data_IF_295296470665
#
_entry.id   IF_295296470665
#
_cell.length_a   1.000
_cell.length_b   1.000
_cell.length_c   1.000
_cell.angle_alpha   90.00
_cell.angle_beta   90.00
_cell.angle_gamma   90.00
#
_symmetry.space_group_name_H-M   'P 1'
#
loop_
_entity.id
_entity.type
_entity.pdbx_description
1 polymer ?
#
# COMPACT_ATOMS: atom_id res chain seq x y z
N UNK A 1 14.84 35.05 -45.77
CA UNK A 1 14.20 33.92 -44.64
C UNK A 1 15.51 33.76 -43.46
N UNK A 2 17.20 33.53 -44.66
CA UNK A 2 18.24 33.65 -43.82
C UNK A 2 18.50 34.76 -42.59
N UNK A 3 18.26 35.87 -42.75
CA UNK A 3 18.07 37.31 -41.89
C UNK A 3 17.06 37.12 -41.12
N UNK A 4 15.82 37.01 -41.56
CA UNK A 4 15.12 36.45 -39.93
C UNK A 4 15.58 35.71 -39.24
N UNK A 5 16.34 34.53 -39.57
CA UNK A 5 16.65 33.40 -38.90
C UNK A 5 17.17 33.65 -38.00
N UNK A 6 19.01 34.31 -38.49
CA UNK A 6 19.74 35.10 -38.21
C UNK A 6 19.23 35.90 -36.82
N UNK A 7 18.49 36.49 -37.02
CA UNK A 7 18.16 37.56 -35.79
C UNK A 7 17.60 37.08 -34.43
N UNK A 8 16.63 36.20 -35.11
CA UNK A 8 16.33 35.30 -34.06
C UNK A 8 16.99 34.52 -33.52
N UNK A 9 18.26 33.49 -33.97
CA UNK A 9 19.02 32.87 -33.37
C UNK A 9 20.06 34.13 -32.58
N UNK A 10 20.41 35.21 -32.82
CA UNK A 10 21.17 36.08 -31.73
C UNK A 10 20.01 36.51 -30.58
N UNK A 11 18.90 36.29 -30.93
CA UNK A 11 18.19 36.88 -29.17
C UNK A 11 17.90 35.18 -28.84
N UNK A 12 18.16 34.31 -29.25
CA UNK A 12 17.61 32.72 -28.91
C UNK A 12 18.04 33.06 -27.08
N UNK A 13 18.74 32.84 -26.77
CA UNK A 13 19.07 33.20 -25.07
C UNK A 13 17.96 34.17 -24.61
N UNK A 14 17.84 35.00 -24.83
CA UNK A 14 17.25 35.57 -23.96
C UNK A 14 15.44 35.48 -24.01
N UNK A 15 14.53 35.32 -25.28
CA UNK A 15 14.06 34.43 -25.77
C UNK A 15 13.91 33.16 -24.78
N UNK A 16 14.52 31.80 -24.05
CA UNK A 16 14.75 31.16 -23.76
C UNK A 16 14.63 31.14 -22.41
N UNK A 17 15.59 32.14 -22.10
CA UNK A 17 15.17 32.63 -20.83
C UNK A 17 13.76 32.96 -19.94
N UNK A 18 12.99 34.10 -20.65
CA UNK A 18 11.80 34.55 -20.70
C UNK A 18 11.13 33.38 -21.05
N UNK A 19 10.69 32.13 -21.55
CA UNK A 19 9.75 31.08 -21.82
C UNK A 19 9.96 30.00 -20.33
N UNK A 20 11.43 30.21 -19.92
CA UNK A 20 11.52 29.28 -18.86
C UNK A 20 11.32 29.81 -17.55
N UNK A 21 11.31 31.19 -17.41
CA UNK A 21 10.99 32.13 -16.39
C UNK A 21 9.22 32.16 -16.51
N UNK A 22 8.66 32.23 -17.30
CA UNK A 22 7.37 32.32 -17.59
C UNK A 22 6.80 30.77 -17.27
N UNK A 23 7.21 29.59 -18.07
CA UNK A 23 6.73 28.55 -17.31
C UNK A 23 7.02 28.24 -16.16
N UNK A 24 7.72 28.65 -15.42
CA UNK A 24 7.74 28.43 -13.80
C UNK A 24 6.71 29.11 -13.23
N UNK A 25 6.76 30.51 -13.74
CA UNK A 25 5.52 31.19 -12.64
C UNK A 25 3.76 30.97 -13.34
N UNK A 26 3.94 29.96 -14.52
CA UNK A 26 2.59 29.30 -14.52
C UNK A 26 2.59 27.91 -13.52
N UNK A 27 3.75 27.38 -13.53
CA UNK A 27 3.56 26.15 -12.51
C UNK A 27 3.04 26.85 -11.12
N UNK A 28 3.50 27.53 -10.76
CA UNK A 28 3.77 27.93 -9.18
C UNK A 28 2.06 28.56 -9.11
N UNK A 29 1.70 29.06 -10.36
CA UNK A 29 0.15 29.68 -10.20
C UNK A 29 -0.94 28.63 -10.16
N UNK A 30 -0.62 27.19 -11.31
CA UNK A 30 -1.38 26.28 -10.93
C UNK A 30 -1.29 25.50 -9.83
N UNK A 31 0.00 25.91 -8.96
CA UNK A 31 -0.18 25.21 -7.79
C UNK A 31 -1.05 25.72 -6.72
N UNK A 32 -0.97 26.77 -6.59
CA UNK A 32 -1.26 27.70 -5.89
C UNK A 32 -2.98 27.43 -5.75
N UNK A 33 -3.27 28.05 -7.02
CA UNK A 33 -4.71 27.69 -7.57
C UNK A 33 -5.45 26.12 -6.67
N UNK A 34 -4.69 25.36 -7.58
CA UNK A 34 -5.15 24.08 -6.96
C UNK A 34 -5.20 23.86 -5.16
N UNK A 35 -4.06 24.49 -5.00
CA UNK A 35 -4.24 24.44 -3.15
C UNK A 35 -5.46 24.87 -2.84
N UNK A 36 -5.41 26.26 -3.04
CA UNK A 36 -6.52 26.88 -2.66
C UNK A 36 -8.06 26.34 -2.71
N UNK A 37 -8.26 26.09 -3.91
CA UNK A 37 -9.67 25.24 -4.51
C UNK A 37 -9.80 23.69 -3.59
N UNK A 38 -8.53 22.96 -3.61
CA UNK A 38 -9.05 21.75 -3.21
C UNK A 38 -8.38 21.87 -1.13
N UNK A 39 -8.35 22.85 -0.54
CA UNK A 39 -7.51 22.81 0.64
C UNK A 39 -6.22 21.58 1.03
N UNK A 40 -5.42 22.38 -0.06
CA UNK A 40 -3.78 21.33 -0.06
C UNK A 40 -3.02 22.25 0.91
N UNK A 41 -2.29 21.58 2.09
CA UNK A 41 -1.62 21.84 2.87
C UNK A 41 0.04 22.51 2.25
N UNK A 42 0.76 23.16 2.64
CA UNK A 42 2.15 23.24 2.38
C UNK A 42 2.97 22.12 3.11
N UNK A 43 3.25 20.87 2.59
CA UNK A 43 4.29 20.21 3.54
C UNK A 43 5.34 20.37 4.05
N UNK A 44 5.80 19.94 5.17
CA UNK A 44 7.26 19.75 5.82
C UNK A 44 8.19 18.86 4.80
N UNK A 45 9.08 19.49 4.27
CA UNK A 45 10.34 18.67 4.15
C UNK A 45 11.11 18.86 4.81
N UNK A 46 11.93 17.42 5.22
CA UNK A 46 13.06 16.93 6.05
C UNK A 46 14.00 16.21 5.63
N UNK A 47 15.35 16.36 6.07
CA UNK A 47 16.10 14.88 5.77
C UNK A 47 16.09 13.86 7.06
N UNK A 48 15.14 13.64 7.65
CA UNK A 48 15.35 12.81 9.23
C UNK A 48 14.84 11.82 8.90
N UNK A 49 14.72 11.04 7.68
CA UNK A 49 14.10 9.97 7.15
C UNK A 49 12.26 8.89 7.77
N UNK A 50 11.55 10.36 7.98
CA UNK A 50 10.64 9.62 7.98
C UNK A 50 9.79 9.97 7.15
N UNK A 51 8.54 9.64 7.35
CA UNK A 51 7.57 10.06 6.30
C UNK A 51 6.23 9.80 6.95
N UNK A 52 5.50 11.03 7.40
CA UNK A 52 4.14 11.09 8.39
C UNK A 52 3.24 12.10 7.58
N UNK A 53 1.94 11.57 7.35
CA UNK A 53 0.96 12.29 6.59
C UNK A 53 -0.66 12.05 7.20
N UNK A 54 -1.15 12.36 8.08
CA UNK A 54 -2.10 12.77 8.77
C UNK A 54 -3.57 13.26 7.89
N UNK A 55 -4.78 12.43 7.99
CA UNK A 55 -5.90 12.49 6.89
C UNK A 55 -5.29 12.57 4.88
N UNK A 56 -4.48 12.01 5.24
CA UNK A 56 -3.89 12.37 3.76
C UNK A 56 -5.34 12.03 2.40
N UNK A 57 -5.20 12.20 1.53
CA UNK A 57 -6.69 12.14 0.65
C UNK A 57 -5.92 12.01 -0.72
N UNK A 58 -6.99 11.14 -1.81
CA UNK A 58 -5.85 11.02 -3.33
C UNK A 58 -6.31 12.14 -4.14
N UNK A 59 -5.61 12.66 -4.52
CA UNK A 59 -5.42 13.89 -5.26
C UNK A 59 -6.38 13.58 -6.22
N UNK A 60 -6.28 12.91 -6.95
CA UNK A 60 -7.23 12.27 -8.48
C UNK A 60 -8.79 12.13 -7.81
N UNK A 61 -8.61 10.68 -6.84
CA UNK A 61 -9.62 10.32 -6.65
C UNK A 61 -10.89 11.21 -6.11
N UNK A 62 -10.34 11.97 -4.76
CA UNK A 62 -11.02 13.51 -4.83
C UNK A 62 -11.95 14.10 -5.30
N UNK A 63 -11.64 14.35 -6.06
CA UNK A 63 -11.69 15.15 -7.02
C UNK A 63 -12.75 14.64 -7.93
N UNK A 64 -12.99 13.14 -8.24
CA UNK A 64 -13.66 12.34 -9.00
C UNK A 64 -14.70 11.79 -8.52
N UNK A 65 -14.90 11.87 -7.06
CA UNK A 65 -16.09 11.12 -6.60
C UNK A 65 -17.22 12.31 -6.07
N UNK A 66 -18.44 12.04 -7.27
CA UNK A 66 -19.44 12.83 -7.41
C UNK A 66 -20.46 12.53 -5.85
N UNK A 67 -20.58 11.51 -5.71
CA UNK A 67 -21.52 11.45 -4.54
C UNK A 67 -21.08 10.63 -2.98
N UNK A 68 -19.85 10.72 -2.43
CA UNK A 68 -19.25 10.19 -1.70
C UNK A 68 -18.37 10.78 -1.42
N UNK A 69 -17.83 11.53 0.24
CA UNK A 69 -16.67 11.86 0.38
C UNK A 69 -15.59 10.61 0.59
N UNK A 70 -14.34 11.30 0.27
CA UNK A 70 -12.92 10.58 0.10
C UNK A 70 -12.75 9.79 1.44
N UNK A 71 -12.50 9.02 1.93
CA UNK A 71 -11.80 8.86 3.37
C UNK A 71 -10.44 8.74 3.47
N UNK A 72 -10.17 9.86 4.49
CA UNK A 72 -8.55 9.61 4.29
C UNK A 72 -8.07 8.95 4.70
N UNK A 73 -6.92 8.52 4.94
CA UNK A 73 -6.11 8.20 5.34
C UNK A 73 -4.52 8.31 6.48
N UNK A 74 -4.00 7.60 7.32
CA UNK A 74 -2.75 8.39 7.51
C UNK A 74 -1.67 7.17 7.11
N UNK A 75 -0.33 8.03 7.33
CA UNK A 75 0.61 6.99 7.23
C UNK A 75 1.69 7.78 8.00
N UNK A 76 2.93 6.58 9.06
CA UNK A 76 3.66 7.15 9.85
C UNK A 76 4.78 5.63 9.43
N UNK A 77 5.64 6.37 8.68
CA UNK A 77 7.11 5.12 7.96
C UNK A 77 8.41 6.10 8.86
N UNK A 78 9.71 5.24 9.06
CA UNK A 78 11.02 5.85 9.37
C UNK A 78 11.63 4.46 8.18
N UNK A 79 12.56 5.50 7.91
CA UNK A 79 13.90 4.39 7.20
C UNK A 79 14.43 3.82 8.48
N UNK A 80 15.42 2.83 7.70
CA UNK A 80 16.78 2.19 9.04
C UNK A 80 17.40 3.52 9.69
N UNK A 81 17.64 4.53 8.81
CA UNK A 81 18.18 5.26 9.38
C UNK A 81 17.79 6.70 10.03
N UNK A 82 16.48 7.00 9.85
CA UNK A 82 15.21 7.66 10.61
C UNK A 82 15.61 8.02 12.29
N UNK A 83 15.92 9.08 12.84
CA UNK A 83 15.61 9.10 14.47
C UNK A 83 14.14 9.45 14.52
N UNK A 84 13.85 8.82 15.06
CA UNK A 84 12.07 9.03 15.81
C UNK A 84 12.00 10.66 16.25
N UNK A 85 11.41 11.30 16.25
CA UNK A 85 11.46 13.04 16.86
C UNK A 85 11.07 12.68 18.21
N UNK A 86 11.56 13.16 18.87
CA UNK A 86 11.37 13.45 20.41
C UNK A 86 10.11 14.15 20.54
N UNK A 87 8.83 13.61 20.42
CA UNK A 87 7.85 14.60 20.05
C UNK A 87 7.70 15.69 21.08
N UNK A 88 7.74 17.15 21.32
CA UNK A 88 7.42 17.66 21.51
C UNK A 88 5.31 17.87 21.53
N UNK A 89 5.29 16.98 21.50
CA UNK A 89 3.12 16.91 22.06
C UNK A 89 2.77 17.26 23.25
N UNK A 90 3.08 18.62 23.34
CA UNK A 90 2.52 19.76 24.14
C UNK A 90 1.01 19.18 24.62
N UNK A 91 0.66 18.11 25.09
CA UNK A 91 -0.59 18.05 25.86
C UNK A 91 -0.54 18.22 26.64
N UNK A 92 -1.52 19.26 26.59
CA UNK A 92 -1.98 19.97 28.02
C UNK A 92 -2.78 19.31 29.11
N UNK A 93 -2.21 19.01 29.93
CA UNK A 93 -2.99 18.26 30.85
C UNK A 93 -3.17 18.53 31.81
N UNK A 94 -4.37 18.51 32.80
CA UNK A 94 -5.00 19.43 33.83
C UNK A 94 -3.97 18.80 34.77
N UNK A 95 -3.86 19.79 36.01
CA UNK A 95 -2.96 19.21 37.15
C UNK A 95 -3.50 18.30 38.14
N UNK A 96 -2.96 17.41 38.77
CA UNK A 96 -3.28 17.08 39.88
C UNK A 96 -3.23 15.57 40.13
N UNK A 97 -1.79 15.04 40.39
CA UNK A 97 -1.81 13.45 41.41
C UNK A 97 -0.14 13.17 40.71
N UNK A 98 0.49 13.20 42.07
CA UNK A 98 1.69 12.74 42.63
C UNK A 98 1.92 11.04 42.04
N UNK A 99 2.69 10.76 41.49
CA UNK A 99 3.01 9.27 41.21
C UNK A 99 3.90 9.01 40.83
N UNK A 100 5.06 8.13 42.25
CA UNK A 100 6.09 8.15 42.27
C UNK A 100 7.11 7.27 41.24
N UNK A 101 8.18 7.78 41.43
CA UNK A 101 9.68 7.13 40.40
C UNK A 101 9.29 5.12 40.26
N UNK A 102 9.29 4.96 39.14
CA UNK A 102 9.29 3.43 39.68
C UNK A 102 9.13 3.28 37.63
N UNK A 103 10.20 2.80 36.89
CA UNK A 103 10.25 1.82 36.20
C UNK A 103 9.21 2.31 34.92
N UNK A 104 9.11 3.25 34.43
CA UNK A 104 8.77 3.77 33.18
C UNK A 104 10.07 4.25 31.89
N UNK A 105 10.80 2.54 31.47
CA UNK A 105 10.89 2.78 30.05
C UNK A 105 9.80 3.40 28.84
N UNK A 106 9.28 4.15 28.88
CA UNK A 106 8.43 4.97 28.08
C UNK A 106 9.24 4.73 26.74
N UNK A 107 9.20 3.36 26.08
CA UNK A 107 9.48 3.26 24.83
C UNK A 107 8.37 3.84 24.06
N UNK A 108 9.28 4.74 23.33
CA UNK A 108 8.30 5.88 22.60
C UNK A 108 7.84 4.53 21.01
N UNK A 109 7.01 4.68 20.56
CA UNK A 109 6.57 3.89 19.60
C UNK A 109 7.09 4.45 18.28
N UNK A 110 8.31 3.23 18.13
CA UNK A 110 9.18 3.44 17.03
C UNK A 110 8.41 3.41 15.82
N UNK A 111 8.05 4.43 15.00
CA UNK A 111 7.63 4.16 13.47
C UNK A 111 7.95 3.08 12.74
N UNK A 112 7.00 2.26 12.19
CA UNK A 112 7.62 1.18 11.49
C UNK A 112 8.31 1.56 10.19
N UNK A 113 9.42 0.95 9.78
CA UNK A 113 10.19 0.81 8.17
C UNK A 113 9.13 0.09 7.21
N UNK A 114 8.39 -0.99 6.99
CA UNK A 114 7.72 -1.64 6.55
C UNK A 114 6.59 -1.49 7.36
N UNK A 115 5.08 -1.02 6.07
CA UNK A 115 3.52 -1.29 6.39
C UNK A 115 3.24 -2.35 5.59
N UNK A 116 2.60 -3.47 6.41
CA UNK A 116 2.13 -4.67 5.44
C UNK A 116 0.76 -4.63 5.97
N UNK A 117 0.46 -4.08 4.70
CA UNK A 117 -1.06 -3.78 4.84
C UNK A 117 -2.23 -5.65 3.64
N UNK A 118 -2.81 -5.93 4.41
CA UNK A 118 -3.81 -7.36 4.35
C UNK A 118 -5.11 -6.30 4.61
N UNK A 119 -6.44 -7.04 3.74
CA UNK A 119 -7.15 -7.15 3.61
C UNK A 119 -7.78 -7.27 2.20
N UNK A 120 -9.31 -7.57 1.89
CA UNK A 120 -9.97 -7.70 0.67
C UNK A 120 -9.91 -6.98 -0.24
N UNK A 121 -9.59 -7.77 -1.75
CA UNK A 121 -9.38 -7.14 -2.44
C UNK A 121 -10.83 -5.91 -2.77
N UNK A 122 -10.73 -4.79 -3.53
CA UNK A 122 -11.89 -3.70 -3.52
C UNK A 122 -11.62 -3.18 -2.53
N UNK A 123 -11.44 -3.23 -1.05
CA UNK A 123 -11.24 -2.45 0.10
C UNK A 123 -10.69 -1.54 0.04
N UNK A 124 -9.50 -0.67 -0.93
CA UNK A 124 -9.02 0.60 -1.37
C UNK A 124 -7.68 0.00 -0.71
N UNK A 125 -6.70 -0.94 -0.69
CA UNK A 125 -5.37 -1.32 -0.20
C UNK A 125 -4.27 -0.36 -1.32
N UNK A 126 -4.28 -1.04 -2.68
CA UNK A 126 -3.99 -0.39 -3.76
C UNK A 126 -4.27 1.22 -3.84
N UNK A 127 -5.51 1.30 -3.85
CA UNK A 127 -5.44 3.47 -3.69
C UNK A 127 -4.70 4.26 -2.48
N UNK A 128 -4.44 3.43 -1.37
CA UNK A 128 -4.34 4.15 -0.29
C UNK A 128 -2.53 4.11 -0.45
N UNK A 129 -1.73 2.87 -0.54
CA UNK A 129 -0.34 3.06 -1.21
C UNK A 129 -0.22 3.99 -2.47
N UNK A 130 -1.08 3.99 -3.51
CA UNK A 130 -0.73 4.91 -4.73
C UNK A 130 -0.74 6.37 -4.08
N UNK A 131 -1.52 6.77 -2.87
CA UNK A 131 -2.14 7.88 -2.53
C UNK A 131 -1.28 8.35 -2.11
N UNK A 132 -0.13 7.45 -0.71
CA UNK A 132 1.23 7.94 -0.38
C UNK A 132 2.48 8.32 -1.20
N UNK A 133 2.29 7.62 -2.28
CA UNK A 133 3.31 7.67 -3.15
C UNK A 133 3.39 8.75 -4.24
N UNK A 134 2.15 9.15 -4.32
CA UNK A 134 1.77 10.69 -5.26
C UNK A 134 1.81 11.69 -4.49
N UNK A 135 1.80 11.86 -2.91
CA UNK A 135 1.43 12.98 -1.94
C UNK A 135 2.92 13.27 -1.67
N UNK A 136 3.89 12.47 -1.73
CA UNK A 136 5.50 12.27 -1.60
C UNK A 136 5.93 12.86 -3.11
N UNK A 137 5.42 12.01 -3.99
CA UNK A 137 5.77 12.96 -5.30
C UNK A 137 5.41 14.19 -5.04
N UNK A 138 4.20 14.83 -5.13
CA UNK A 138 3.73 15.87 -5.27
C UNK A 138 4.49 16.82 -4.56
N UNK A 139 4.83 16.67 -2.87
CA UNK A 139 5.71 17.33 -2.16
C UNK A 139 7.31 17.57 -2.37
N UNK A 140 7.46 16.67 -3.39
CA UNK A 140 9.29 16.47 -4.29
C UNK A 140 9.09 17.81 -4.71
N UNK A 141 8.20 17.91 -6.11
CA UNK A 141 8.01 19.29 -7.26
C UNK A 141 7.74 20.47 -6.43
N UNK A 142 7.51 20.07 -5.34
CA UNK A 142 6.90 21.98 -4.67
C UNK A 142 5.56 22.32 -4.46
N UNK A 143 4.96 21.45 -4.79
CA UNK A 143 3.11 21.15 -4.49
C UNK A 143 2.80 21.03 -3.38
N UNK A 144 1.90 22.25 -2.70
CA UNK A 144 1.05 21.76 -1.61
C UNK A 144 0.10 20.18 -1.58
N UNK A 145 0.13 19.71 -0.87
CA UNK A 145 -0.58 18.34 -0.83
C UNK A 145 -2.03 18.48 0.26
N UNK A 146 -2.74 17.29 -0.81
CA UNK A 146 -3.90 17.01 0.13
C UNK A 146 -3.87 15.93 1.45
N UNK A 147 -3.59 17.03 2.44
CA UNK A 147 -4.21 16.32 3.88
C UNK A 147 -4.28 17.21 4.80
N UNK A 148 -3.81 16.70 6.26
CA UNK A 148 -4.52 17.42 6.99
C UNK A 148 -2.95 18.21 7.82
N UNK A 149 -2.33 16.83 7.97
CA UNK A 149 -0.48 17.55 8.72
C UNK A 149 0.02 16.43 7.60
N UNK A 150 1.33 17.24 7.14
CA UNK A 150 2.18 16.26 6.52
C UNK A 150 3.82 16.78 6.76
N UNK A 151 4.65 15.67 6.78
CA UNK A 151 6.07 15.84 7.16
C UNK A 151 6.52 14.58 6.50
N UNK A 152 7.44 15.18 5.42
CA UNK A 152 8.13 13.83 3.99
C UNK A 152 9.73 14.24 4.07
N UNK A 153 10.19 12.78 4.50
CA UNK A 153 11.65 13.16 3.99
C UNK A 153 12.18 13.13 2.19
N UNK A 154 12.78 13.78 2.32
CA UNK A 154 13.64 14.06 0.99
C UNK A 154 13.96 12.79 0.35
N UNK A 155 13.41 11.79 -0.34
CA UNK A 155 13.41 10.16 -0.95
C UNK A 155 14.39 11.03 -2.50
N UNK A 156 15.03 9.71 -2.43
CA UNK A 156 16.29 9.62 -3.79
C UNK A 156 15.24 9.06 -4.43
N UNK A 157 14.15 8.17 -4.56
CA UNK A 157 13.62 7.58 -5.91
C UNK A 157 12.25 7.38 -5.18
N UNK A 158 11.14 6.78 -5.62
CA UNK A 158 9.74 6.15 -5.68
C UNK A 158 10.09 5.27 -6.68
N UNK A 159 9.79 3.90 -5.95
CA UNK A 159 10.02 2.98 -6.61
C UNK A 159 8.13 2.28 -6.16
N UNK A 160 7.42 1.99 -7.55
CA UNK A 160 6.21 0.92 -7.40
C UNK A 160 6.21 0.23 -8.41
N UNK A 161 5.75 -0.96 -7.99
CA UNK A 161 5.27 -2.22 -8.09
C UNK A 161 3.77 -1.96 -8.09
N UNK A 162 3.06 -2.00 -8.93
CA UNK A 162 1.36 -1.85 -8.51
C UNK A 162 0.83 -2.96 -9.81
N UNK A 163 -0.02 -3.91 -9.81
CA UNK A 163 -0.85 -4.30 -11.18
C UNK A 163 -0.04 -4.41 -12.21
N UNK A 164 0.57 -5.29 -13.41
CA UNK A 164 0.86 -5.27 -14.19
C UNK A 164 -0.39 -5.12 -15.37
N UNK A 165 -0.55 -4.16 -16.12
CA UNK A 165 -1.57 -4.50 -17.48
C UNK A 165 -1.06 -5.52 -18.55
N UNK A 166 -1.48 -6.50 -18.83
CA UNK A 166 -0.65 -7.55 -19.73
C UNK A 166 -0.50 -7.00 -21.42
N UNK A 167 1.02 -6.93 -20.82
CA UNK A 167 1.75 -6.48 -22.12
C UNK A 167 1.93 -7.53 -22.95
N UNK A 168 1.03 -7.77 -23.72
CA UNK A 168 0.68 -8.81 -24.80
C UNK A 168 1.48 -8.62 -25.66
N UNK A 169 1.87 -7.27 -26.31
CA UNK A 169 2.68 -6.90 -26.87
C UNK A 169 4.18 -7.59 -26.96
N UNK A 170 5.02 -7.74 -26.06
CA UNK A 170 6.27 -8.47 -26.10
C UNK A 170 6.29 -9.60 -25.33
N UNK A 171 5.06 -10.34 -25.45
CA UNK A 171 4.98 -12.10 -25.36
C UNK A 171 5.85 -12.48 -23.98
N UNK A 172 5.90 -11.70 -23.01
CA UNK A 172 6.43 -11.89 -21.86
C UNK A 172 5.31 -12.00 -20.95
N UNK A 173 5.54 -13.22 -19.88
CA UNK A 173 4.45 -13.37 -19.08
C UNK A 173 4.71 -12.34 -17.64
N UNK A 174 3.18 -12.21 -17.54
CA UNK A 174 2.86 -11.37 -16.34
C UNK A 174 4.02 -11.14 -15.28
N UNK A 175 4.33 -12.37 -14.62
CA UNK A 175 5.08 -12.92 -14.14
C UNK A 175 6.47 -12.54 -13.60
N UNK A 176 7.00 -12.57 -15.50
CA UNK A 176 8.31 -12.11 -15.17
C UNK A 176 8.47 -10.73 -15.39
N UNK A 177 7.90 -10.25 -15.85
CA UNK A 177 7.61 -8.41 -15.57
C UNK A 177 7.91 -8.15 -14.43
N UNK A 178 6.46 -8.30 -13.77
CA UNK A 178 6.59 -8.26 -11.83
C UNK A 178 8.10 -8.66 -11.57
N UNK A 179 8.62 -9.92 -11.77
CA UNK A 179 10.03 -10.55 -10.85
C UNK A 179 11.20 -9.21 -11.81
N UNK A 180 10.82 -8.98 -12.81
CA UNK A 180 12.15 -7.71 -13.51
C UNK A 180 11.98 -6.31 -12.91
N UNK A 181 10.63 -6.14 -12.59
CA UNK A 181 10.48 -4.72 -12.01
C UNK A 181 10.70 -4.70 -10.44
N UNK A 182 10.32 -6.43 -9.58
CA UNK A 182 10.78 -6.81 -8.35
C UNK A 182 12.44 -6.31 -8.00
N UNK A 183 12.74 -7.08 -9.09
CA UNK A 183 14.41 -7.25 -9.30
C UNK A 183 15.36 -6.00 -9.30
N UNK A 184 14.90 -5.13 -10.25
CA UNK A 184 15.16 -3.35 -10.69
C UNK A 184 14.92 -2.84 -9.46
N UNK A 185 13.81 -2.80 -8.37
CA UNK A 185 13.76 -2.10 -7.17
C UNK A 185 14.80 -2.95 -6.03
N UNK A 186 14.89 -3.93 -5.61
CA UNK A 186 15.91 -4.71 -5.20
C UNK A 186 17.52 -4.07 -5.17
N UNK A 187 17.36 -4.09 -6.14
CA UNK A 187 18.93 -4.31 -6.85
C UNK A 187 19.63 -2.39 -6.62
N UNK A 188 18.02 -1.59 -6.64
CA UNK A 188 18.71 0.07 -6.78
C UNK A 188 18.13 0.36 -5.95
N UNK A 189 17.24 0.31 -4.68
CA UNK A 189 16.50 0.69 -3.95
C UNK A 189 17.85 0.98 -2.51
N UNK A 190 17.91 2.54 -1.69
CA UNK A 190 18.27 2.36 -0.55
C UNK A 190 18.08 2.89 0.45
N UNK A 191 18.63 2.82 1.58
CA UNK A 191 17.28 3.85 2.60
C UNK A 191 16.70 5.03 2.39
N UNK A 192 17.01 5.94 1.53
CA UNK A 192 16.29 6.80 1.57
C UNK A 192 15.15 6.64 0.09
N UNK A 193 15.27 5.78 -0.13
CA UNK A 193 13.95 5.10 -1.43
C UNK A 193 12.71 5.16 -0.57
N UNK A 194 11.44 5.28 -1.21
CA UNK A 194 10.30 5.13 -1.00
C UNK A 194 9.55 3.32 -1.77
N UNK A 195 9.60 2.86 -1.38
CA UNK A 195 8.64 1.36 -2.06
C UNK A 195 7.30 0.95 -1.55
N UNK A 196 6.52 1.01 -2.97
CA UNK A 196 5.31 0.65 -2.92
C UNK A 196 4.79 -0.52 -3.66
N UNK A 197 4.29 -1.87 -2.94
CA UNK A 197 4.31 -2.92 -3.92
C UNK A 197 3.05 -3.29 -3.32
N UNK A 198 2.31 -4.05 -5.14
CA UNK A 198 0.77 -4.28 -4.62
C UNK A 198 0.84 -5.49 -5.25
N UNK A 199 0.56 -6.83 -4.21
CA UNK A 199 0.39 -7.68 -4.25
C UNK A 199 1.53 -8.71 -5.29
N UNK A 200 2.78 -8.72 -4.88
CA UNK A 200 4.00 -9.61 -5.24
C UNK A 200 3.35 -11.01 -5.14
N UNK A 201 3.85 -11.79 -6.27
CA UNK A 201 3.62 -13.27 -6.16
C UNK A 201 1.90 -13.57 -6.85
N UNK A 202 1.24 -13.09 -7.20
CA UNK A 202 0.08 -13.61 -7.97
C UNK A 202 0.06 -14.06 -9.39
N UNK A 203 1.20 -14.21 -9.83
CA UNK A 203 1.28 -14.91 -11.47
C UNK A 203 1.70 -16.08 -11.67
N UNK A 204 2.23 -16.64 -10.21
CA UNK A 204 2.61 -18.23 -9.65
C UNK A 204 1.88 -18.84 -9.16
N UNK A 205 2.20 -19.86 -8.73
CA UNK A 205 1.69 -20.98 -7.76
C UNK A 205 1.85 -20.73 -6.06
N UNK A 206 0.84 -20.62 -5.50
CA UNK A 206 0.67 -19.78 -4.09
C UNK A 206 1.50 -19.92 -3.13
N UNK A 207 2.33 -21.18 -3.26
CA UNK A 207 3.73 -21.24 -2.17
C UNK A 207 4.88 -20.87 -3.00
N UNK A 208 5.05 -20.65 -4.23
CA UNK A 208 5.97 -20.30 -5.18
C UNK A 208 5.87 -18.51 -4.64
N UNK A 209 4.42 -17.79 -4.98
CA UNK A 209 4.06 -16.26 -4.57
C UNK A 209 4.58 -16.33 -3.13
N UNK A 210 3.67 -17.18 -2.10
CA UNK A 210 4.41 -16.93 -1.02
C UNK A 210 5.55 -16.51 -0.53
N UNK A 211 6.40 -17.70 -0.95
CA UNK A 211 7.87 -17.90 -0.79
C UNK A 211 8.35 -16.93 -1.36
N UNK A 212 8.22 -15.89 -2.33
CA UNK A 212 9.26 -14.65 -2.95
C UNK A 212 8.65 -13.39 -2.03
N UNK A 213 7.67 -13.27 -1.88
CA UNK A 213 6.79 -12.45 -1.36
C UNK A 213 7.47 -12.38 0.28
N UNK A 214 7.55 -13.43 1.07
CA UNK A 214 8.11 -13.65 2.14
C UNK A 214 9.31 -12.84 2.10
N UNK A 215 10.75 -13.73 1.21
CA UNK A 215 11.97 -12.83 1.20
C UNK A 215 11.92 -11.41 0.68
N UNK A 216 11.35 -11.07 0.06
CA UNK A 216 11.23 -10.19 -0.81
C UNK A 216 11.35 -8.91 0.32
N UNK A 217 10.19 -9.24 1.25
CA UNK A 217 9.65 -8.69 2.68
C UNK A 217 10.79 -8.23 3.92
N UNK A 218 11.89 -9.79 4.13
CA UNK A 218 13.17 -10.04 4.86
C UNK A 218 14.15 -9.38 4.44
N UNK A 219 14.35 -9.07 3.05
CA UNK A 219 15.43 -8.68 2.15
C UNK A 219 15.50 -6.87 2.50
N UNK A 220 14.34 -6.39 2.03
CA UNK A 220 13.79 -5.35 2.05
C UNK A 220 14.42 -4.84 3.26
N UNK A 221 13.79 -5.39 4.54
CA UNK A 221 13.94 -4.74 5.86
C UNK A 221 15.40 -4.99 6.77
N UNK A 222 15.74 -6.03 6.30
CA UNK A 222 17.40 -6.29 6.95
C UNK A 222 18.48 -5.75 5.78
N UNK A 223 18.43 -5.47 4.61
CA UNK A 223 19.36 -5.02 3.29
C UNK A 223 19.03 -3.66 3.00
N UNK A 224 18.04 -3.30 2.68
CA UNK A 224 17.74 -2.34 2.12
C UNK A 224 17.34 -1.28 3.04
N UNK A 225 16.62 -1.31 4.10
CA UNK A 225 16.30 -0.21 4.79
C UNK A 225 15.55 0.61 4.57
N UNK A 226 14.70 0.68 3.56
CA UNK A 226 13.99 1.64 2.94
C UNK A 226 12.71 1.75 3.51
N UNK A 227 11.65 3.04 3.42
CA UNK A 227 10.33 3.16 3.70
C UNK A 227 9.38 2.88 2.96
N UNK A 228 9.07 1.24 3.41
CA UNK A 228 7.86 0.41 2.02
C UNK A 228 6.38 0.43 2.76
N UNK A 229 5.56 0.30 2.13
CA UNK A 229 4.22 0.24 1.91
C UNK A 229 4.01 -1.25 0.91
N UNK A 230 3.33 -2.37 1.79
CA UNK A 230 3.47 -3.43 1.13
C UNK A 230 2.08 -4.41 1.13
N UNK A 231 1.22 -3.85 -0.03
CA UNK A 231 -0.20 -4.56 0.18
C UNK A 231 -0.42 -6.19 -0.62
N UNK A 232 -0.91 -6.47 -0.24
CA UNK A 232 -0.96 -8.37 0.35
C UNK A 232 -2.18 -9.23 0.43
N UNK A 233 -2.29 -9.95 -0.01
CA UNK A 233 -3.72 -10.94 0.06
C UNK A 233 -2.72 -12.34 1.13
N UNK A 234 -1.72 -12.72 1.06
CA UNK A 234 -1.27 -13.04 2.10
C UNK A 234 -1.02 -12.78 3.30
N UNK A 235 -2.17 -13.92 4.00
CA UNK A 235 -2.29 -13.47 5.45
C UNK A 235 -0.87 -13.90 6.24
N UNK A 236 -0.49 -15.13 5.89
CA UNK A 236 0.51 -15.56 6.48
C UNK A 236 1.90 -14.83 6.61
N UNK A 237 2.01 -13.32 5.59
CA UNK A 237 3.29 -12.52 5.87
C UNK A 237 2.84 -11.52 7.13
N UNK A 238 1.74 -11.74 7.80
CA UNK A 238 1.50 -11.30 8.85
C UNK A 238 2.67 -11.27 10.42
N UNK A 239 2.93 -13.15 10.09
CA UNK A 239 3.87 -13.14 11.01
C UNK A 239 4.80 -12.78 10.96
N UNK A 240 5.25 -12.08 10.01
CA UNK A 240 6.84 -11.37 9.64
C UNK A 240 6.73 -10.72 10.94
N UNK A 241 5.89 -9.65 11.58
CA UNK A 241 5.59 -8.64 12.43
C UNK A 241 6.34 -9.28 13.86
N UNK A 242 6.56 -10.47 14.10
CA UNK A 242 6.56 -11.12 15.24
C UNK A 242 8.38 -11.22 15.31
N UNK A 243 9.01 -11.34 13.95
CA UNK A 243 10.41 -11.56 13.84
C UNK A 243 11.22 -10.21 13.50
N UNK A 244 10.46 -9.19 12.90
CA UNK A 244 11.26 -7.92 12.12
C UNK A 244 10.61 -7.15 12.70
N UNK A 245 11.75 -6.67 13.64
CA UNK A 245 10.90 -5.79 14.84
C UNK A 245 10.26 -3.78 14.31
N UNK A 246 10.80 -3.43 13.30
CA UNK A 246 10.45 -2.68 12.26
C UNK A 246 9.81 -2.72 11.27
N UNK A 247 8.94 -3.88 11.28
CA UNK A 247 7.67 -4.08 10.36
C UNK A 247 6.42 -4.27 11.22
N UNK A 248 5.24 -3.48 11.14
CA UNK A 248 4.14 -3.51 11.31
C UNK A 248 2.91 -3.58 10.34
N UNK A 249 1.95 -4.63 10.71
CA UNK A 249 0.98 -5.17 10.40
C UNK A 249 -0.55 -3.84 10.21
N UNK A 250 -1.15 -4.02 9.14
CA UNK A 250 -1.94 -2.62 8.65
C UNK A 250 -3.15 -3.57 7.97
N UNK A 251 -4.29 -3.66 8.17
CA UNK A 251 -5.58 -4.18 7.62
C UNK A 251 -6.33 -2.80 7.42
N UNK A 252 -7.50 -3.20 5.95
CA UNK A 252 -8.52 -2.39 5.66
C UNK A 252 -9.81 -2.83 6.70
N UNK A 253 -10.21 -1.31 7.43
CA UNK A 253 -11.65 -1.77 8.08
C UNK A 253 -12.36 -2.14 7.51
N UNK A 254 -13.32 -3.34 8.30
CA UNK A 254 -14.52 -3.95 7.64
C UNK A 254 -15.45 -3.99 8.36
N UNK A 255 -16.72 -3.43 8.57
CA UNK A 255 -17.74 -3.71 9.24
C UNK A 255 -18.65 -4.56 8.72
N UNK A 256 -19.28 -5.71 9.14
CA UNK A 256 -19.66 -6.85 8.90
C UNK A 256 -21.45 -6.19 9.30
N UNK A 257 -22.35 -6.30 8.61
CA UNK A 257 -23.84 -5.85 9.43
C UNK A 257 -24.76 -6.52 8.21
N UNK A 258 -25.80 -7.66 9.17
CA UNK A 258 -26.26 -8.65 8.30
C UNK A 258 -25.82 -9.21 7.67
N UNK A 259 -24.79 -10.08 7.27
CA UNK A 259 -24.56 -10.87 6.28
C UNK A 259 -23.85 -9.76 5.08
N UNK A 260 -24.17 -8.52 5.23
CA UNK A 260 -23.23 -7.73 4.31
C UNK A 260 -21.96 -7.09 4.80
N UNK A 261 -20.95 -7.08 4.12
CA UNK A 261 -20.31 -6.23 4.36
C UNK A 261 -20.24 -4.69 3.55
N UNK A 262 -19.19 -4.07 4.90
CA UNK A 262 -18.81 -2.66 4.08
C UNK A 262 -17.59 -1.99 4.35
N UNK A 263 -16.97 -2.09 3.04
CA UNK A 263 -15.49 -1.49 3.22
C UNK A 263 -15.44 -0.17 3.41
N UNK A 264 -14.78 0.18 4.82
CA UNK A 264 -15.02 1.31 5.46
C UNK A 264 -13.41 1.91 5.14
N UNK A 265 -12.96 1.43 4.02
CA UNK A 265 -11.76 2.36 3.35
C UNK A 265 -11.03 3.07 4.42
N UNK A 266 -11.17 2.74 5.29
CA UNK A 266 -9.83 3.21 6.42
C UNK A 266 -9.07 2.20 6.88
N UNK A 267 -8.01 2.57 6.68
CA UNK A 267 -6.26 1.70 7.33
C UNK A 267 -6.03 1.90 8.55
N UNK A 268 -6.25 0.50 9.38
CA UNK A 268 -6.09 0.47 10.98
C UNK A 268 -4.87 0.04 11.30
N UNK A 269 -4.25 -0.12 12.57
CA UNK A 269 -3.04 -1.00 12.51
C UNK A 269 -3.96 -2.31 13.19
N UNK A 270 -2.75 -3.57 13.01
CA UNK A 270 -3.08 -4.85 13.10
C UNK A 270 -3.53 -5.73 12.03
N UNK A 271 -3.34 -6.84 12.36
CA UNK A 271 -3.72 -8.17 11.36
C UNK A 271 -5.44 -8.28 11.13
N UNK A 272 -5.57 -8.86 10.03
CA UNK A 272 -6.62 -9.65 9.79
C UNK A 272 -6.78 -10.43 9.31
N UNK A 273 -6.93 -12.49 10.02
CA UNK A 273 -7.14 -13.53 9.53
C UNK A 273 -8.59 -13.82 8.57
N UNK A 274 -9.00 -12.73 8.46
CA UNK A 274 -10.47 -12.75 7.75
C UNK A 274 -10.13 -12.89 6.29
N UNK A 275 -10.99 -13.88 5.51
CA UNK A 275 -11.09 -13.68 3.76
C UNK A 275 -12.48 -13.35 4.02
N UNK A 276 -12.68 -12.38 2.48
CA UNK A 276 -13.90 -11.89 2.35
C UNK A 276 -14.35 -12.26 0.77
N UNK A 277 -13.61 -13.31 0.01
CA UNK A 277 -13.34 -13.31 -1.32
C UNK A 277 -14.84 -13.88 -1.61
N UNK A 278 -15.51 -14.96 -0.77
CA UNK A 278 -16.56 -15.73 -0.95
C UNK A 278 -17.75 -14.12 -1.18
N UNK A 279 -17.86 -13.11 0.26
CA UNK A 279 -18.26 -12.27 0.05
C UNK A 279 -18.57 -11.15 -0.88
N UNK A 280 -17.37 -10.60 -1.50
CA UNK A 280 -16.79 -10.27 -2.67
C UNK A 280 -17.75 -11.03 -3.69
N UNK A 281 -17.54 -12.06 -4.19
CA UNK A 281 -18.36 -12.89 -5.15
C UNK A 281 -19.77 -12.55 -5.29
N UNK A 282 -20.01 -12.83 -3.77
CA UNK A 282 -21.46 -12.71 -3.72
C UNK A 282 -21.98 -11.30 -3.92
N UNK A 283 -21.47 -9.78 -3.76
CA UNK A 283 -21.55 -8.63 -4.00
C UNK A 283 -21.94 -8.67 -5.79
N UNK A 284 -20.72 -9.32 -6.44
CA UNK A 284 -20.77 -9.27 -8.00
C UNK A 284 -21.68 -9.74 -8.24
N UNK A 285 -22.96 -10.65 -7.49
CA UNK A 285 -23.71 -11.46 -8.23
C UNK A 285 -23.53 -12.98 -8.92
N UNK A 286 -22.72 -13.03 -8.10
CA UNK A 286 -22.73 -14.96 -8.24
C UNK A 286 -23.63 -15.77 -7.43
N UNK A 287 -23.94 -16.85 -8.29
CA UNK A 287 -25.42 -17.79 -8.04
C UNK A 287 -25.34 -18.05 -6.49
N UNK A 288 -25.85 -18.21 -5.84
CA UNK A 288 -26.28 -18.75 -4.63
C UNK A 288 -25.30 -20.28 -4.57
N UNK A 289 -25.84 -20.96 -5.17
CA UNK A 289 -25.22 -22.35 -4.87
C UNK A 289 -23.88 -22.51 -5.14
N UNK A 290 -23.12 -21.83 -5.99
CA UNK A 290 -21.95 -21.40 -6.41
C UNK A 290 -20.97 -20.86 -4.75
N UNK A 291 -22.12 -19.94 -4.12
CA UNK A 291 -21.33 -19.59 -3.18
C UNK A 291 -21.85 -20.30 -1.95
N UNK A 292 -22.61 -21.29 -1.88
CA UNK A 292 -22.92 -21.88 -1.08
C UNK A 292 -22.04 -23.48 -0.90
N UNK A 293 -21.16 -24.09 -2.27
CA UNK A 293 -20.38 -24.87 -2.77
C UNK A 293 -18.73 -24.19 -2.05
N UNK A 294 -18.80 -23.46 -2.20
CA UNK A 294 -17.11 -22.64 -2.05
C UNK A 294 -17.21 -22.52 -0.86
N UNK A 295 -18.14 -22.24 0.25
CA UNK A 295 -17.71 -22.11 1.49
C UNK A 295 -17.71 -23.15 2.26
N UNK A 296 -18.45 -24.37 2.16
CA UNK A 296 -18.15 -25.78 1.51
C UNK A 296 -16.41 -26.45 1.98
N UNK A 297 -15.85 -26.04 0.62
CA UNK A 297 -14.42 -26.41 -0.03
C UNK A 297 -13.91 -24.94 0.96
N UNK A 298 -14.24 -24.04 1.48
CA UNK A 298 -13.32 -22.81 2.18
C UNK A 298 -12.85 -23.60 3.90
N UNK A 299 -14.32 -24.21 4.22
CA UNK A 299 -14.37 -24.45 5.83
C UNK A 299 -13.55 -25.78 5.38
N UNK A 300 -13.55 -26.84 4.72
CA UNK A 300 -12.81 -28.09 4.53
C UNK A 300 -11.49 -27.86 4.54
N UNK A 301 -10.94 -26.76 3.84
CA UNK A 301 -9.49 -26.50 3.67
C UNK A 301 -9.20 -26.16 4.63
N UNK A 302 -9.36 -25.18 5.55
CA UNK A 302 -9.27 -24.23 6.69
C UNK A 302 -9.10 -25.33 7.83
N UNK A 303 -10.00 -26.22 8.12
CA UNK A 303 -9.74 -27.27 8.91
C UNK A 303 -8.82 -28.53 8.88
N UNK A 304 -8.49 -28.85 7.49
CA UNK A 304 -7.04 -29.55 7.06
C UNK A 304 -6.07 -28.47 7.33
N UNK A 305 -5.80 -27.41 7.63
CA UNK A 305 -4.52 -26.84 7.80
C UNK A 305 -4.57 -26.67 9.22
N UNK A 306 -5.13 -26.54 9.74
CA UNK A 306 -4.89 -25.79 11.57
C UNK A 306 -4.30 -27.34 12.10
N UNK A 307 -3.57 -27.81 12.46
CA UNK A 307 -3.14 -28.97 13.98
C UNK A 307 -3.88 -28.08 15.22
N UNK A 308 -4.90 -29.24 15.80
CA UNK A 308 -5.33 -29.16 17.34
C UNK A 308 -4.33 -28.00 18.40
N UNK A 309 -3.07 -27.87 18.09
CA UNK A 309 -1.85 -27.31 18.35
C UNK A 309 -1.89 -25.79 17.85
N UNK A 310 -2.27 -25.59 16.86
CA UNK A 310 -2.33 -23.85 16.15
C UNK A 310 -1.06 -23.93 15.03
N UNK A 311 -0.43 -25.07 15.23
CA UNK A 311 0.79 -25.37 13.96
C UNK A 311 0.48 -25.31 12.58
N UNK A 312 0.86 -24.55 11.70
CA UNK A 312 0.93 -24.91 9.99
C UNK A 312 1.44 -26.31 9.89
N UNK A 313 0.62 -27.38 9.56
CA UNK A 313 1.19 -28.41 9.04
C UNK A 313 1.99 -28.83 7.88
N UNK A 314 3.19 -29.30 7.28
CA UNK A 314 3.84 -29.04 6.12
C UNK A 314 2.86 -29.42 5.12
N UNK A 315 3.03 -28.82 3.48
CA UNK A 315 1.97 -29.08 2.46
C UNK A 315 2.44 -30.35 2.22
N UNK A 316 0.98 -31.46 2.92
CA UNK A 316 1.03 -32.66 1.84
C UNK A 316 0.14 -32.85 0.75
N UNK A 317 1.30 -32.70 -0.55
CA UNK A 317 0.65 -32.87 -1.66
C UNK A 317 -0.30 -34.11 -2.46
N UNK A 318 0.06 -34.81 -1.41
CA UNK A 318 -1.36 -36.07 -1.99
C UNK A 318 -2.44 -36.25 -1.40
N UNK A 319 -2.65 -35.88 0.40
CA UNK A 319 -3.48 -35.85 0.73
C UNK A 319 -4.65 -34.86 0.35
N UNK A 320 -4.17 -33.90 -0.26
CA UNK A 320 -5.50 -32.60 -0.54
C UNK A 320 -6.18 -32.78 -1.87
N UNK A 321 -5.14 -33.45 -2.78
CA UNK A 321 -5.56 -34.45 -3.83
C UNK A 321 -6.53 -35.37 -4.12
N UNK A 322 -6.43 -36.33 -2.66
CA UNK A 322 -7.49 -37.36 -2.34
C UNK A 322 -9.15 -36.77 -1.81
N UNK A 323 -8.87 -35.43 -0.57
CA UNK A 323 -9.68 -34.86 -0.46
C UNK A 323 -10.72 -34.14 -1.36
N UNK A 324 -10.24 -33.69 -1.92
CA UNK A 324 -10.66 -33.05 -3.56
C UNK A 324 -11.58 -34.04 -3.91
N UNK A 325 -10.82 -35.32 -4.44
CA UNK A 325 -11.11 -36.34 -5.25
C UNK A 325 -12.91 -37.05 -4.44
N UNK A 326 -12.66 -36.92 -3.06
CA UNK A 326 -14.00 -37.14 -2.09
C UNK A 326 -14.84 -36.74 -2.00
N UNK A 327 -14.65 -35.01 -2.46
CA UNK A 327 -15.70 -34.43 -2.39
C UNK A 327 -16.98 -34.91 -3.37
N UNK A 328 -18.33 -34.89 -2.62
CA UNK A 328 -19.00 -35.68 -3.92
C UNK A 328 -19.12 -34.91 -5.12
N UNK A 329 -19.17 -35.24 -6.16
CA UNK A 329 -19.64 -34.70 -7.65
C UNK A 329 -20.63 -33.14 -6.94
N UNK A 330 -21.13 -32.44 -7.34
CA UNK A 330 -21.93 -31.43 -7.33
C UNK A 330 -23.10 -32.05 -8.97
N UNK A 331 -24.36 -31.87 -8.48
CA UNK A 331 -25.33 -32.71 -8.69
C UNK A 331 -25.56 -32.14 -10.29
N UNK A 332 -25.42 -32.54 -11.12
CA UNK A 332 -25.67 -32.31 -12.54
C UNK A 332 -27.19 -31.75 -12.70
N UNK A 333 -26.78 -30.65 -12.77
CA UNK A 333 -28.31 -29.95 -13.28
C UNK A 333 -28.42 -30.65 -14.94
N UNK A 334 -29.49 -31.37 -15.12
CA UNK A 334 -30.64 -31.45 -16.58
C UNK A 334 -30.56 -30.53 -17.01
N UNK A 335 -29.88 -30.02 -17.84
CA UNK A 335 -29.84 -28.61 -18.62
C UNK A 335 -30.91 -28.89 -19.97
N UNK A 336 -31.55 -30.55 -19.75
CA UNK A 336 -32.24 -31.20 -21.06
C UNK A 336 -33.26 -32.25 -20.27
N UNK A 337 -33.97 -31.29 -19.56
CA UNK A 337 -35.74 -32.07 -18.99
C UNK A 337 -36.83 -31.73 -19.78
#
# INVERSE_FOLDING_TARGET
FQRVRENVLEQLKEIQQTASALAQLDVLASFAETARLHNYICPQVSDEGILQIRDGRHPVLEQNLLDERFVPNDVALASRTGVAPVSNLKTETPQGENFSNGDRQDACPTMPQIALITGPNMAGKSTYIRQVALLTLLAHTGSFVPAAEVRIDLVDRIFTRIGASDDLARGQSTFMVEMTETANILNNATPRSLIVLDEIGRGTSTFDGLSLAWSIVEFLHNQVGAKTLFATHYHELTELAARLPRLKNFNVAVREWHDQIVFLRKIVEGGTDKSYGIQVARLAGVPKDVLERAKQILSNLEESELTPEGNVRPPRKQQDRDKLKNLAPAPQLDLFG
#
